data_IF_276316582213
#
_entry.id   IF_276316582213
#
_cell.length_a   1.000
_cell.length_b   1.000
_cell.length_c   1.000
_cell.angle_alpha   90.00
_cell.angle_beta   90.00
_cell.angle_gamma   90.00
#
_symmetry.space_group_name_H-M   'P 1'
#
loop_
_entity.id
_entity.type
_entity.pdbx_description
1 polymer ?
#
# COMPACT_ATOMS: atom_id res chain seq x y z
N UNK A 1 1.00 -14.82 20.91
CA UNK A 1 -0.27 -13.98 21.12
C UNK A 1 0.38 -12.72 20.07
N UNK A 2 -0.36 -12.33 18.21
CA UNK A 2 -0.21 -11.31 17.90
C UNK A 2 0.06 -10.47 18.17
N UNK A 3 1.46 -9.65 17.58
CA UNK A 3 1.75 -8.42 17.91
C UNK A 3 0.57 -7.74 16.65
N UNK A 4 0.39 -6.94 17.56
CA UNK A 4 -0.37 -5.72 17.21
C UNK A 4 0.39 -4.87 16.55
N UNK A 5 0.36 -5.15 15.15
CA UNK A 5 1.13 -4.21 14.12
C UNK A 5 0.90 -3.23 14.11
N UNK A 6 1.27 -2.11 15.08
CA UNK A 6 0.92 -0.69 14.64
C UNK A 6 0.12 -0.53 13.31
N UNK A 7 -0.85 -0.12 13.01
CA UNK A 7 -1.17 0.15 11.77
C UNK A 7 -0.70 1.85 11.38
N UNK A 8 0.11 1.48 10.69
CA UNK A 8 0.89 2.79 10.17
C UNK A 8 0.22 3.83 9.89
N UNK A 9 0.69 5.56 9.70
CA UNK A 9 -0.29 6.19 9.39
C UNK A 9 -0.78 6.23 7.85
N UNK A 10 0.41 5.65 6.91
CA UNK A 10 0.77 5.38 5.85
C UNK A 10 -0.31 4.07 5.10
N UNK A 11 -0.59 3.24 6.00
CA UNK A 11 -1.37 2.30 5.78
C UNK A 11 -3.05 2.82 5.33
N UNK A 12 -2.97 3.82 6.50
CA UNK A 12 -4.57 4.75 6.81
C UNK A 12 -4.49 5.29 5.45
N UNK A 13 -3.50 6.24 5.69
CA UNK A 13 -3.59 7.16 4.16
C UNK A 13 -3.79 5.95 3.21
N UNK A 14 -2.94 5.33 2.51
CA UNK A 14 -3.04 4.50 1.38
C UNK A 14 -4.52 3.89 1.18
N UNK A 15 -5.20 3.37 2.31
CA UNK A 15 -6.44 2.79 2.24
C UNK A 15 -7.30 4.36 1.82
N UNK A 16 -6.84 5.25 2.19
CA UNK A 16 -8.05 6.13 2.06
C UNK A 16 -7.86 6.73 0.41
N UNK A 17 -6.28 6.82 0.16
CA UNK A 17 -6.41 6.82 -1.22
C UNK A 17 -7.12 5.87 -2.34
N UNK A 18 -6.89 4.43 -1.66
CA UNK A 18 -7.21 3.39 -2.40
C UNK A 18 -9.07 3.64 -2.56
N UNK A 19 -9.60 3.90 -1.38
CA UNK A 19 -11.41 4.19 -1.73
C UNK A 19 -11.56 5.37 -2.34
N UNK A 20 -10.86 6.61 -2.54
CA UNK A 20 -10.88 7.64 -3.20
C UNK A 20 -10.94 7.16 -4.44
N UNK A 21 -9.64 6.22 -5.18
CA UNK A 21 -9.39 6.01 -6.54
C UNK A 21 -10.71 5.07 -6.92
N UNK A 22 -11.02 3.98 -6.06
CA UNK A 22 -12.45 3.39 -6.42
C UNK A 22 -13.26 4.28 -6.91
N UNK A 23 -13.66 5.31 -5.70
CA UNK A 23 -14.86 5.96 -6.32
C UNK A 23 -14.85 6.71 -7.65
N UNK A 24 -13.60 7.54 -7.61
CA UNK A 24 -13.79 8.42 -8.98
C UNK A 24 -13.19 7.42 -10.22
N UNK A 25 -12.93 6.23 -9.94
CA UNK A 25 -12.92 5.91 -11.23
C UNK A 25 -14.04 5.32 -11.90
N UNK A 26 -15.02 4.77 -10.63
CA UNK A 26 -16.28 4.15 -10.86
C UNK A 26 -17.43 5.73 -11.46
N UNK A 27 -16.78 6.67 -10.83
CA UNK A 27 -17.45 8.01 -11.58
C UNK A 27 -16.86 8.06 -13.16
N UNK A 28 -16.10 8.06 -13.67
CA UNK A 28 -15.38 8.20 -14.27
C UNK A 28 -15.66 7.56 -15.81
N UNK A 29 -16.10 6.04 -15.32
CA UNK A 29 -15.96 5.11 -16.16
C UNK A 29 -17.55 5.25 -16.71
N UNK A 30 -18.22 5.39 -15.48
CA UNK A 30 -19.79 6.10 -15.89
C UNK A 30 -20.11 7.36 -17.00
N UNK A 31 -19.41 7.95 -16.56
CA UNK A 31 -19.24 9.25 -17.09
C UNK A 31 -18.86 8.87 -18.61
N UNK A 32 -18.21 7.92 -18.50
CA UNK A 32 -17.63 7.11 -20.40
C UNK A 32 -18.81 6.60 -20.76
N UNK A 33 -19.21 5.56 -19.98
CA UNK A 33 -20.54 4.72 -20.59
C UNK A 33 -21.85 5.86 -21.38
N UNK A 34 -21.88 7.17 -20.39
CA UNK A 34 -23.09 8.13 -20.68
C UNK A 34 -22.59 8.30 -22.18
N UNK A 35 -21.39 8.95 -21.98
CA UNK A 35 -20.75 9.82 -23.05
C UNK A 35 -20.89 8.82 -24.34
N UNK A 36 -20.56 7.88 -24.49
CA UNK A 36 -20.48 6.74 -25.54
C UNK A 36 -22.37 6.26 -25.83
N UNK A 37 -23.27 6.58 -25.22
CA UNK A 37 -24.56 6.34 -25.37
C UNK A 37 -24.73 5.06 -24.94
N UNK A 38 -24.37 4.54 -23.74
CA UNK A 38 -24.49 3.47 -23.30
C UNK A 38 -24.42 2.13 -23.77
N UNK A 39 -23.59 2.03 -24.75
CA UNK A 39 -22.64 1.50 -25.42
C UNK A 39 -21.60 0.97 -25.05
N UNK A 40 -21.23 -0.90 -24.93
CA UNK A 40 -20.00 -1.19 -25.13
C UNK A 40 -19.34 -0.68 -26.14
N UNK A 41 -18.77 0.42 -25.67
CA UNK A 41 -17.41 0.92 -26.71
C UNK A 41 -16.14 0.47 -26.51
N UNK A 42 -14.90 1.07 -27.64
CA UNK A 42 -14.01 0.30 -26.93
C UNK A 42 -12.86 1.17 -26.37
N UNK A 43 -13.40 2.06 -26.19
CA UNK A 43 -13.12 3.14 -25.44
C UNK A 43 -13.68 3.39 -23.61
N UNK A 44 -14.62 2.56 -23.54
CA UNK A 44 -15.17 2.13 -22.57
C UNK A 44 -14.51 1.26 -21.75
N UNK A 45 -14.10 0.50 -22.43
CA UNK A 45 -13.48 -1.35 -22.69
C UNK A 45 -11.86 -0.88 -21.74
N UNK A 46 -11.65 -0.14 -22.67
CA UNK A 46 -9.96 0.04 -22.90
C UNK A 46 -9.64 0.79 -21.18
N UNK A 47 -11.25 2.06 -21.03
CA UNK A 47 -11.22 2.96 -19.54
C UNK A 47 -11.18 1.65 -18.67
N UNK A 48 -12.16 1.12 -18.15
CA UNK A 48 -12.12 0.07 -17.27
C UNK A 48 -10.91 -0.44 -17.33
N UNK A 49 -10.20 -1.01 -18.26
CA UNK A 49 -8.62 -2.04 -18.08
C UNK A 49 -7.85 -1.39 -17.29
N UNK A 50 -7.78 0.00 -17.78
CA UNK A 50 -6.79 0.57 -17.33
C UNK A 50 -7.14 0.94 -15.93
N UNK A 51 -8.58 1.21 -15.20
CA UNK A 51 -9.13 1.65 -14.09
C UNK A 51 -8.51 0.54 -13.23
N UNK A 52 -8.61 -0.66 -13.73
CA UNK A 52 -8.62 -2.59 -13.02
C UNK A 52 -6.77 -2.60 -12.62
N UNK A 53 -6.10 -2.07 -14.13
CA UNK A 53 -4.54 -1.93 -13.59
C UNK A 53 -4.16 -1.40 -12.63
N UNK A 54 -4.48 0.04 -12.56
CA UNK A 54 -4.09 0.96 -11.40
C UNK A 54 -4.81 0.79 -10.05
N UNK A 55 -6.03 -0.31 -10.20
CA UNK A 55 -6.04 -0.90 -8.93
C UNK A 55 -4.75 -1.84 -8.34
N UNK A 56 -4.58 -2.87 -9.19
CA UNK A 56 -3.62 -3.78 -8.78
C UNK A 56 -2.23 -3.04 -8.38
N UNK A 57 -2.28 -1.80 -9.65
CA UNK A 57 -0.70 -0.75 -8.75
C UNK A 57 -0.62 -0.69 -7.39
N UNK A 58 -1.86 -0.38 -6.89
CA UNK A 58 -2.09 0.40 -5.75
C UNK A 58 -2.06 -0.62 -4.66
N UNK A 59 -2.46 -2.28 -5.27
CA UNK A 59 -2.13 -3.28 -4.11
C UNK A 59 -1.07 -3.38 -4.08
N UNK A 60 -0.38 -3.69 -5.02
CA UNK A 60 1.61 -3.44 -4.99
C UNK A 60 1.99 -2.77 -4.69
N UNK A 61 1.61 -1.32 -4.17
CA UNK A 61 2.48 -0.37 -3.35
C UNK A 61 2.26 -0.59 -1.94
N UNK A 62 1.12 -1.07 -1.52
CA UNK A 62 0.87 -1.42 -0.14
C UNK A 62 1.57 -2.79 0.12
N UNK A 63 1.91 -3.78 -0.73
CA UNK A 63 2.06 -5.02 -0.04
C UNK A 63 3.82 -4.40 -0.10
N UNK A 64 4.56 -4.01 -1.53
CA UNK A 64 5.90 -3.55 -1.27
C UNK A 64 6.48 -2.76 -0.19
N UNK A 65 5.33 -1.58 0.19
CA UNK A 65 5.48 -0.93 1.50
C UNK A 65 5.23 -1.80 2.67
N UNK A 66 4.73 -2.99 3.16
CA UNK A 66 4.60 -3.69 4.39
C UNK A 66 5.45 -4.27 4.02
N UNK A 67 6.70 -4.88 3.21
CA UNK A 67 8.07 -5.53 3.15
C UNK A 67 9.00 -4.45 3.39
N UNK A 68 8.72 -3.71 2.95
CA UNK A 68 10.30 -2.65 3.58
C UNK A 68 10.47 -2.42 4.87
N UNK A 69 8.94 -1.68 5.77
CA UNK A 69 8.86 -1.57 7.27
C UNK A 69 9.13 -3.01 7.94
N UNK A 70 8.58 -4.11 7.22
CA UNK A 70 9.12 -5.85 8.19
C UNK A 70 10.74 -5.44 7.90
N UNK A 71 11.55 -5.21 7.17
CA UNK A 71 13.04 -5.15 6.90
C UNK A 71 13.76 -4.40 7.70
N UNK A 72 12.99 -3.23 7.72
CA UNK A 72 13.53 -1.89 8.88
C UNK A 72 13.35 -2.42 10.23
N UNK A 73 12.04 -3.01 10.55
CA UNK A 73 12.12 -3.40 12.10
C UNK A 73 13.05 -4.60 12.48
N UNK A 74 13.75 -5.23 11.51
CA UNK A 74 14.37 -6.21 11.71
C UNK A 74 16.09 -5.87 12.01
N UNK A 75 15.59 -4.88 11.03
CA UNK A 75 17.41 -3.91 10.83
C UNK A 75 17.45 -3.23 12.72
N UNK A 76 16.03 -2.84 12.66
CA UNK A 76 16.58 -1.77 13.89
C UNK A 76 16.80 -2.71 15.62
N UNK A 77 15.97 -3.86 15.20
CA UNK A 77 16.12 -5.19 16.52
C UNK A 77 17.70 -5.73 16.80
N UNK A 78 18.25 -6.09 15.45
CA UNK A 78 19.90 -6.27 15.06
C UNK A 78 20.68 -5.20 15.79
N UNK A 79 20.44 -4.26 15.61
CA UNK A 79 21.12 -3.00 15.56
C UNK A 79 21.02 -2.73 17.25
N UNK A 80 20.00 -2.88 17.55
CA UNK A 80 19.44 -2.82 19.42
C UNK A 80 20.15 -3.74 20.07
N UNK A 81 20.25 -4.91 19.71
CA UNK A 81 20.89 -6.21 20.26
C UNK A 81 22.27 -6.03 20.02
N UNK A 82 22.75 -5.37 19.21
CA UNK A 82 24.73 -4.88 19.08
C UNK A 82 24.59 -4.17 19.90
N UNK A 83 23.79 -3.05 20.34
CA UNK A 83 24.03 -1.97 21.29
C UNK A 83 24.44 -2.59 22.50
N UNK A 84 23.33 -3.44 23.09
CA UNK A 84 23.30 -4.16 24.36
C UNK A 84 24.20 -5.15 24.60
N UNK A 85 24.92 -6.06 23.87
CA UNK A 85 26.11 -6.73 23.74
C UNK A 85 27.19 -5.85 23.70
N UNK A 86 27.18 -4.71 23.28
CA UNK A 86 28.53 -3.75 23.64
C UNK A 86 28.35 -3.32 24.82
N UNK A 87 27.16 -2.31 25.29
CA UNK A 87 26.91 -2.06 26.88
C UNK A 87 27.43 -3.04 27.98
N UNK A 88 27.01 -4.60 27.48
CA UNK A 88 27.24 -5.03 28.59
C UNK A 88 28.78 -5.75 28.80
N UNK A 89 29.27 -6.15 27.11
CA UNK A 89 30.71 -5.82 27.65
C UNK A 89 31.53 -4.97 28.01
N UNK A 90 30.95 -3.75 27.61
CA UNK A 90 32.08 -2.64 28.63
C UNK A 90 32.02 -2.81 29.97
N UNK A 91 31.26 -3.84 31.06
CA UNK A 91 30.49 -3.42 32.04
C UNK A 91 31.67 -4.44 32.87
N UNK A 92 32.35 -5.23 32.18
CA UNK A 92 33.02 -6.42 32.65
C UNK A 92 34.42 -6.50 32.84
N UNK A 93 34.99 -5.22 32.34
CA UNK A 93 36.35 -4.76 32.37
C UNK A 93 36.53 -3.57 33.19
#
# INVERSE_FOLDING_TARGET
MGETRKTSLFEKMLLIVGIVVLIMGYMMINKVFIAEGGKLSWGFLQTVFLWLLMVIIIIVIVIGEDIKEGILLQQLEETKSLKEYMIKGKKKH
#
